data_IF_302881267375
#
_entry.id   IF_302881267375
#
_cell.length_a   1.000
_cell.length_b   1.000
_cell.length_c   1.000
_cell.angle_alpha   90.00
_cell.angle_beta   90.00
_cell.angle_gamma   90.00
#
_symmetry.space_group_name_H-M   'P 1'
#
loop_
_entity.id
_entity.type
_entity.pdbx_description
1 polymer ?
#
# COMPACT_ATOMS: atom_id res chain seq x y z
N UNK A 1 39.90 -2.03 16.03
CA UNK A 1 40.15 -0.79 16.95
C UNK A 1 39.99 0.10 16.04
N UNK A 2 38.42 0.72 15.78
CA UNK A 2 38.74 2.06 14.72
C UNK A 2 38.66 3.24 15.12
N UNK A 3 38.77 3.92 14.21
CA UNK A 3 38.53 5.92 13.90
C UNK A 3 37.87 6.27 15.48
N UNK A 4 36.63 5.49 15.74
CA UNK A 4 35.80 5.77 16.46
C UNK A 4 36.33 5.49 17.92
N UNK A 5 37.16 5.27 18.30
CA UNK A 5 37.32 5.14 19.55
C UNK A 5 38.80 6.55 19.88
N UNK A 6 39.51 6.77 18.62
CA UNK A 6 40.32 7.85 18.96
C UNK A 6 39.44 9.13 18.58
N UNK A 7 38.23 9.20 18.24
CA UNK A 7 37.86 10.75 18.49
C UNK A 7 36.97 10.58 19.90
N UNK A 8 36.57 9.67 20.55
CA UNK A 8 36.31 9.40 21.64
C UNK A 8 36.44 10.08 22.61
N UNK A 9 38.40 9.66 22.65
CA UNK A 9 39.17 9.72 23.60
C UNK A 9 39.69 11.37 23.12
N UNK A 10 39.55 11.55 21.88
CA UNK A 10 39.81 13.40 21.68
C UNK A 10 39.01 14.29 22.24
N UNK A 11 37.44 13.82 22.61
CA UNK A 11 36.30 15.29 23.12
C UNK A 11 36.05 14.69 24.65
N UNK A 12 36.75 13.77 25.18
CA UNK A 12 36.17 13.57 26.69
C UNK A 12 35.10 12.32 26.74
N UNK A 13 34.63 11.87 26.17
CA UNK A 13 33.77 11.48 26.04
C UNK A 13 33.49 10.04 26.95
N UNK A 14 33.19 10.11 27.97
CA UNK A 14 33.03 8.58 28.83
C UNK A 14 32.10 7.34 27.86
N UNK A 15 32.92 6.44 28.33
CA UNK A 15 32.48 4.98 27.28
C UNK A 15 30.60 4.90 27.52
N UNK A 16 30.25 3.95 26.69
CA UNK A 16 28.79 3.97 27.12
C UNK A 16 28.66 2.96 28.24
N UNK A 17 27.56 3.44 29.55
CA UNK A 17 27.68 2.34 29.90
C UNK A 17 26.28 1.56 30.12
N UNK A 18 26.58 0.56 30.38
CA UNK A 18 25.74 -0.51 30.14
C UNK A 18 24.40 -0.38 30.85
N UNK A 19 23.01 -0.09 30.43
CA UNK A 19 21.82 -0.20 31.00
C UNK A 19 21.48 -1.50 32.08
N UNK A 20 20.95 -1.05 33.36
CA UNK A 20 20.75 -1.94 34.55
C UNK A 20 20.12 -3.03 34.01
N UNK A 21 20.61 -4.39 33.42
CA UNK A 21 20.14 -5.30 33.40
C UNK A 21 18.52 -5.56 34.21
N UNK A 22 17.56 -5.54 34.18
CA UNK A 22 16.52 -6.17 34.36
C UNK A 22 15.75 -7.64 33.90
N UNK A 23 16.08 -8.10 34.46
CA UNK A 23 15.26 -9.53 34.63
C UNK A 23 14.15 -9.71 33.77
N UNK A 24 14.36 -10.09 32.47
CA UNK A 24 12.62 -10.00 31.53
C UNK A 24 12.54 -11.37 31.51
N UNK A 25 11.16 -11.31 32.74
CA UNK A 25 11.00 -13.20 31.75
C UNK A 25 10.09 -12.88 30.48
N UNK A 26 10.70 -14.00 29.65
CA UNK A 26 9.65 -14.26 28.32
C UNK A 26 9.16 -15.42 28.60
N UNK A 27 7.86 -15.17 27.69
CA UNK A 27 5.98 -15.52 27.98
C UNK A 27 5.79 -16.71 27.16
N UNK A 28 7.05 -17.37 26.05
CA UNK A 28 6.98 -17.99 25.50
C UNK A 28 7.80 -19.59 25.75
N UNK A 29 8.92 -19.64 26.44
CA UNK A 29 9.31 -21.10 27.24
C UNK A 29 8.29 -21.31 28.21
N UNK A 30 7.38 -22.28 27.88
CA UNK A 30 7.04 -23.47 28.73
C UNK A 30 8.39 -24.31 29.41
N UNK A 31 8.87 -24.56 30.38
CA UNK A 31 9.76 -25.83 31.23
C UNK A 31 11.08 -25.72 30.81
N UNK A 32 11.40 -24.86 32.04
CA UNK A 32 12.70 -24.97 32.75
C UNK A 32 12.49 -24.62 34.32
N UNK A 33 12.76 -25.90 35.17
CA UNK A 33 13.03 -25.30 36.68
C UNK A 33 14.46 -25.15 36.66
N UNK A 34 14.75 -24.11 37.65
CA UNK A 34 16.08 -23.90 37.90
C UNK A 34 17.33 -23.80 36.84
N UNK A 35 17.82 -22.65 37.06
CA UNK A 35 18.78 -22.04 36.56
C UNK A 35 18.64 -21.13 34.84
N UNK A 36 18.20 -19.69 35.55
CA UNK A 36 18.71 -18.52 34.26
C UNK A 36 19.76 -18.36 33.52
N UNK A 37 20.55 -19.03 32.69
CA UNK A 37 21.53 -18.71 31.92
C UNK A 37 21.39 -17.43 31.52
N UNK A 38 22.38 -16.74 32.40
CA UNK A 38 22.61 -15.54 31.86
C UNK A 38 23.00 -15.29 30.41
N UNK A 39 22.58 -14.46 30.06
CA UNK A 39 23.27 -14.27 28.68
C UNK A 39 24.65 -13.34 28.89
N UNK A 40 26.01 -13.86 28.80
CA UNK A 40 27.07 -13.23 29.04
C UNK A 40 27.37 -12.01 27.94
N UNK A 41 26.81 -10.86 28.41
CA UNK A 41 27.03 -9.77 27.54
C UNK A 41 28.78 -9.44 27.89
N UNK A 42 29.42 -9.84 26.73
CA UNK A 42 31.04 -10.16 26.92
C UNK A 42 31.00 -8.44 26.64
N UNK A 43 30.86 -7.75 26.05
CA UNK A 43 31.24 -6.64 25.74
C UNK A 43 30.02 -4.84 25.12
N UNK A 44 30.04 -3.99 25.52
CA UNK A 44 29.61 -2.99 25.40
C UNK A 44 28.74 -3.03 24.02
N UNK A 45 30.11 -3.37 23.24
CA UNK A 45 29.58 -3.31 21.88
C UNK A 45 29.18 -4.52 21.57
N UNK A 46 29.03 -5.93 21.84
CA UNK A 46 28.11 -6.72 21.93
C UNK A 46 26.57 -6.62 23.13
N UNK A 47 26.65 -5.97 23.25
CA UNK A 47 25.14 -5.23 23.86
C UNK A 47 24.15 -4.38 22.76
N UNK A 48 25.21 -3.49 22.71
CA UNK A 48 24.23 -2.43 21.62
C UNK A 48 23.84 -3.76 19.80
N UNK A 49 25.19 -4.51 20.13
CA UNK A 49 24.81 -4.83 18.82
C UNK A 49 24.00 -6.31 18.68
N UNK A 50 23.47 -6.40 19.65
CA UNK A 50 22.89 -7.88 20.24
C UNK A 50 21.02 -7.24 20.61
N UNK A 51 21.06 -6.50 21.41
CA UNK A 51 20.13 -5.92 21.44
C UNK A 51 19.19 -5.10 20.95
N UNK A 52 19.95 -3.79 20.36
CA UNK A 52 19.71 -2.67 19.62
C UNK A 52 19.48 -2.84 17.87
N UNK A 53 20.80 -3.53 17.87
CA UNK A 53 21.15 -3.60 15.94
C UNK A 53 20.27 -4.69 15.53
N UNK A 54 20.63 -5.68 16.23
CA UNK A 54 19.67 -7.06 15.84
C UNK A 54 18.19 -7.06 16.19
N UNK A 55 17.79 -6.62 17.09
CA UNK A 55 16.23 -6.46 17.61
C UNK A 55 15.93 -5.17 16.61
N UNK A 56 16.51 -4.34 16.02
CA UNK A 56 15.78 -3.45 15.03
C UNK A 56 16.12 -4.07 13.94
N UNK A 57 16.67 -4.91 13.35
CA UNK A 57 16.99 -5.72 12.01
C UNK A 57 15.96 -6.24 12.11
N UNK A 58 15.35 -7.19 13.11
CA UNK A 58 14.65 -8.29 13.53
C UNK A 58 12.99 -7.60 13.22
N UNK A 59 13.02 -6.25 13.38
CA UNK A 59 11.78 -5.91 13.82
C UNK A 59 11.24 -5.35 12.12
N UNK A 60 12.52 -4.47 11.47
CA UNK A 60 12.22 -4.11 10.36
C UNK A 60 12.31 -5.37 9.07
N UNK A 61 12.63 -6.43 9.26
CA UNK A 61 12.92 -7.76 8.84
C UNK A 61 10.97 -8.51 8.93
N UNK A 62 10.62 -8.18 10.58
CA UNK A 62 9.04 -8.86 10.41
C UNK A 62 8.12 -8.06 10.27
N UNK A 63 8.12 -6.70 10.23
CA UNK A 63 7.61 -5.61 9.52
C UNK A 63 7.17 -5.82 7.54
N UNK A 64 8.76 -6.25 7.16
CA UNK A 64 8.93 -6.25 5.71
C UNK A 64 7.50 -8.09 5.73
N UNK A 65 8.38 -8.89 6.26
CA UNK A 65 7.85 -9.62 5.80
C UNK A 65 5.72 -9.81 6.27
N UNK A 66 5.68 -9.12 6.89
CA UNK A 66 3.81 -9.21 7.43
C UNK A 66 3.48 -8.34 6.16
N UNK A 67 4.43 -6.95 5.89
CA UNK A 67 3.70 -5.62 4.82
C UNK A 67 3.99 -6.74 3.30
N UNK A 68 4.48 -7.68 3.42
CA UNK A 68 4.77 -8.42 1.71
C UNK A 68 4.59 -9.77 2.21
N UNK A 69 3.54 -10.27 3.45
CA UNK A 69 2.95 -11.64 3.61
C UNK A 69 1.68 -11.71 2.93
N UNK A 70 1.23 -10.98 1.98
CA UNK A 70 -0.20 -10.98 1.66
C UNK A 70 -0.97 -11.95 0.48
N UNK A 71 -2.00 -12.18 0.69
CA UNK A 71 -2.92 -13.16 -0.05
C UNK A 71 -3.33 -12.12 -1.32
N UNK A 72 -2.40 -10.88 -1.36
CA UNK A 72 -3.34 -10.25 -2.60
C UNK A 72 -2.16 -10.51 -3.61
N UNK A 73 -0.85 -11.13 -3.06
CA UNK A 73 0.10 -11.86 -4.77
C UNK A 73 -0.52 -12.88 -4.82
N UNK A 74 -0.69 -14.36 -4.43
CA UNK A 74 -1.83 -15.28 -4.88
C UNK A 74 -3.35 -14.67 -5.63
N UNK A 75 -3.62 -13.69 -5.12
CA UNK A 75 -5.03 -13.29 -5.47
C UNK A 75 -4.94 -12.48 -7.07
N UNK A 76 -3.70 -11.60 -7.01
CA UNK A 76 -3.71 -10.99 -8.18
C UNK A 76 -2.73 -12.10 -9.63
N UNK A 77 -1.90 -12.97 -9.01
CA UNK A 77 -1.73 -14.35 -9.60
C UNK A 77 -2.89 -14.80 -10.43
N UNK A 78 -3.81 -15.19 -9.50
CA UNK A 78 -5.07 -15.66 -9.85
C UNK A 78 -5.91 -15.01 -10.65
N UNK A 79 -5.64 -13.73 -10.38
CA UNK A 79 -6.38 -13.18 -11.57
C UNK A 79 -5.95 -13.07 -12.86
N UNK A 80 -4.68 -13.04 -12.93
CA UNK A 80 -3.50 -13.08 -14.35
C UNK A 80 -4.11 -14.42 -14.97
N UNK A 81 -4.05 -15.44 -14.02
CA UNK A 81 -4.78 -16.63 -14.62
C UNK A 81 -5.97 -16.70 -15.61
N UNK A 82 -6.99 -16.15 -14.73
CA UNK A 82 -8.37 -15.62 -14.72
C UNK A 82 -8.16 -15.09 -16.27
N UNK A 83 -7.28 -13.68 -15.93
CA UNK A 83 -7.79 -12.75 -17.39
C UNK A 83 -6.91 -13.18 -18.84
N UNK A 84 -5.60 -14.14 -18.40
CA UNK A 84 -4.75 -14.13 -19.83
C UNK A 84 -4.79 -15.72 -20.09
N UNK A 85 -4.76 -16.49 -19.37
CA UNK A 85 -4.65 -18.08 -19.75
C UNK A 85 -6.17 -18.39 -20.82
N UNK A 86 -5.55 -19.65 -21.47
CA UNK A 86 -6.73 -19.86 -22.35
C UNK A 86 -7.23 -20.69 -21.29
N UNK A 87 -7.05 -21.45 -20.97
CA UNK A 87 -7.54 -22.60 -19.74
C UNK A 87 -7.06 -21.76 -18.25
N UNK A 88 -8.01 -20.65 -17.81
CA UNK A 88 -7.74 -21.03 -16.07
C UNK A 88 -8.20 -22.21 -15.00
N UNK A 89 -7.12 -22.46 -14.22
CA UNK A 89 -7.37 -23.40 -13.07
C UNK A 89 -8.68 -22.79 -12.24
N UNK A 90 -9.60 -24.17 -12.12
CA UNK A 90 -10.63 -23.99 -11.37
C UNK A 90 -10.49 -23.40 -9.74
N UNK A 91 -9.57 -23.81 -9.33
CA UNK A 91 -8.55 -23.23 -7.72
C UNK A 91 -8.49 -21.78 -8.21
N UNK A 92 -8.05 -20.60 -9.31
CA UNK A 92 -7.87 -19.48 -9.71
C UNK A 92 -9.20 -18.58 -9.46
N UNK A 93 -10.01 -19.59 -10.25
CA UNK A 93 -11.16 -19.23 -10.71
C UNK A 93 -11.92 -18.55 -9.03
N UNK A 94 -12.01 -20.26 -8.44
CA UNK A 94 -12.72 -19.89 -6.58
C UNK A 94 -11.68 -18.75 -6.21
N UNK A 95 -10.57 -18.68 -6.43
CA UNK A 95 -10.67 -17.49 -5.20
C UNK A 95 -10.38 -16.45 -5.83
N UNK A 96 -10.90 -16.36 -7.14
CA UNK A 96 -11.11 -14.63 -8.07
C UNK A 96 -12.42 -14.36 -7.38
N UNK A 97 -13.41 -15.54 -7.37
CA UNK A 97 -15.17 -15.76 -7.40
C UNK A 97 -15.19 -15.19 -5.60
N UNK A 98 -14.67 -15.85 -5.03
CA UNK A 98 -14.74 -15.17 -3.39
C UNK A 98 -14.09 -14.08 -2.80
N UNK A 99 -13.13 -14.06 -3.41
CA UNK A 99 -12.64 -12.44 -3.44
C UNK A 99 -13.60 -11.64 -3.98
N UNK A 100 -14.35 -11.84 -4.86
CA UNK A 100 -15.04 -10.52 -5.60
C UNK A 100 -16.32 -11.32 -5.61
N UNK A 101 -17.00 -11.96 -4.65
CA UNK A 101 -18.35 -12.48 -4.77
C UNK A 101 -19.22 -12.19 -5.71
N UNK A 102 -18.62 -13.03 -6.88
CA UNK A 102 -18.89 -13.69 -7.82
C UNK A 102 -19.53 -14.88 -8.42
N UNK A 103 -20.09 -15.34 -8.88
CA UNK A 103 -20.80 -16.88 -9.29
C UNK A 103 -19.76 -17.58 -10.05
N UNK A 104 -19.06 -18.80 -9.47
CA UNK A 104 -18.09 -19.44 -10.43
C UNK A 104 -18.72 -20.13 -11.56
N UNK A 105 -20.25 -20.28 -12.02
CA UNK A 105 -19.88 -21.08 -13.06
C UNK A 105 -19.89 -19.84 -14.16
N UNK A 106 -20.91 -19.03 -13.57
CA UNK A 106 -21.20 -17.41 -14.53
C UNK A 106 -20.06 -17.30 -15.13
N UNK A 107 -18.80 -17.13 -14.79
CA UNK A 107 -17.56 -16.49 -14.93
C UNK A 107 -16.59 -17.51 -15.41
N UNK A 108 -16.77 -19.15 -15.00
CA UNK A 108 -16.47 -20.16 -16.08
C UNK A 108 -16.54 -20.14 -17.81
N UNK A 109 -18.01 -20.48 -17.65
CA UNK A 109 -18.55 -19.83 -18.76
C UNK A 109 -18.40 -18.98 -19.54
N UNK A 110 -18.38 -17.19 -18.70
CA UNK A 110 -17.82 -16.29 -19.67
C UNK A 110 -16.53 -16.66 -20.62
N UNK A 111 -15.78 -16.46 -19.59
CA UNK A 111 -14.25 -17.39 -19.93
C UNK A 111 -13.88 -18.06 -21.25
N UNK A 112 -14.99 -19.36 -20.83
CA UNK A 112 -14.64 -20.42 -22.27
C UNK A 112 -15.22 -19.55 -23.61
N UNK A 113 -16.41 -18.99 -23.72
CA UNK A 113 -17.40 -18.53 -24.89
C UNK A 113 -16.23 -17.24 -24.91
N UNK A 114 -15.56 -16.26 -24.08
CA UNK A 114 -14.27 -15.10 -24.74
C UNK A 114 -13.17 -15.67 -24.88
N UNK A 115 -12.61 -16.54 -24.44
CA UNK A 115 -11.50 -17.34 -24.94
C UNK A 115 -11.67 -18.10 -26.49
N UNK A 116 -12.83 -18.78 -26.84
CA UNK A 116 -12.97 -19.01 -28.02
C UNK A 116 -13.02 -17.39 -29.20
N UNK A 117 -13.90 -16.94 -28.79
CA UNK A 117 -13.62 -15.62 -29.61
C UNK A 117 -12.56 -14.87 -29.49
N UNK A 118 -11.77 -14.77 -28.64
CA UNK A 118 -10.32 -14.09 -28.71
C UNK A 118 -9.31 -15.04 -30.13
N UNK A 119 -9.37 -16.62 -30.32
CA UNK A 119 -8.87 -17.07 -30.80
C UNK A 119 -9.65 -17.25 -32.68
N UNK A 120 -10.93 -16.72 -32.58
CA UNK A 120 -11.29 -16.57 -33.80
C UNK A 120 -10.95 -15.24 -34.09
N UNK A 121 -10.67 -14.46 -33.65
CA UNK A 121 -9.95 -13.20 -33.85
C UNK A 121 -8.51 -12.78 -33.66
N UNK A 122 -7.74 -13.80 -33.87
CA UNK A 122 -6.17 -14.08 -33.52
C UNK A 122 -6.14 -12.19 -32.74
N UNK A 123 -6.48 -12.07 -31.33
CA UNK A 123 -6.16 -11.31 -30.48
C UNK A 123 -5.46 -11.77 -29.22
N UNK A 124 -4.07 -12.06 -29.62
CA UNK A 124 -2.91 -12.36 -29.01
C UNK A 124 -2.37 -11.40 -27.95
N UNK A 125 -2.52 -10.16 -28.10
CA UNK A 125 -2.06 -9.34 -27.50
C UNK A 125 -2.75 -8.65 -26.38
N UNK A 126 -2.65 -8.14 -25.14
CA UNK A 126 -3.71 -7.65 -23.90
C UNK A 126 -4.11 -6.35 -25.08
N UNK A 127 -3.73 -5.61 -25.14
CA UNK A 127 -4.16 -4.55 -26.00
C UNK A 127 -5.30 -4.56 -26.60
N UNK A 128 -4.74 -5.27 -27.87
CA UNK A 128 -6.12 -6.28 -28.90
C UNK A 128 -7.43 -6.95 -28.23
N UNK A 129 -6.92 -7.66 -27.00
CA UNK A 129 -7.94 -7.89 -26.25
C UNK A 129 -8.70 -7.05 -25.98
N UNK A 130 -8.94 -6.18 -24.79
CA UNK A 130 -9.32 -4.70 -24.36
C UNK A 130 -9.97 -3.89 -25.70
N UNK A 131 -9.26 -3.57 -26.49
CA UNK A 131 -10.07 -2.96 -28.01
C UNK A 131 -10.65 -3.62 -28.70
N UNK A 132 -11.46 -5.32 -28.63
CA UNK A 132 -12.19 -5.77 -28.80
C UNK A 132 -12.94 -5.76 -28.20
N UNK A 133 -12.53 -5.96 -27.05
CA UNK A 133 -13.80 -6.03 -25.92
C UNK A 133 -15.18 -4.27 -25.98
N UNK A 134 -13.83 -3.03 -26.36
CA UNK A 134 -14.36 -1.56 -25.96
C UNK A 134 -15.14 -1.54 -27.64
N UNK A 135 -14.79 -2.26 -28.74
CA UNK A 135 -14.96 -1.66 -29.97
C UNK A 135 -16.64 -2.49 -30.63
N UNK A 136 -16.86 -4.13 -30.00
CA UNK A 136 -18.17 -4.42 -30.25
C UNK A 136 -19.44 -4.54 -28.88
N UNK A 137 -19.05 -3.64 -28.04
CA UNK A 137 -19.99 -3.40 -26.85
C UNK A 137 -20.31 -4.63 -26.07
N UNK A 138 -19.14 -5.96 -26.54
CA UNK A 138 -19.18 -6.99 -25.31
C UNK A 138 -19.50 -7.06 -24.32
N UNK A 139 -19.18 -5.50 -23.53
CA UNK A 139 -19.14 -5.41 -21.99
C UNK A 139 -20.60 -5.67 -21.62
N UNK A 140 -21.82 -5.71 -22.20
CA UNK A 140 -22.73 -5.85 -21.79
C UNK A 140 -23.48 -7.62 -21.75
N UNK A 141 -22.58 -8.11 -22.93
CA UNK A 141 -22.72 -9.85 -22.76
C UNK A 141 -22.12 -10.23 -21.83
N UNK A 142 -20.91 -9.95 -21.18
CA UNK A 142 -19.67 -10.42 -20.18
C UNK A 142 -19.85 -9.27 -18.72
N UNK A 143 -20.49 -9.25 -17.76
CA UNK A 143 -20.44 -8.33 -16.96
C UNK A 143 -19.19 -8.51 -16.01
N UNK A 144 -19.01 -9.86 -15.80
CA UNK A 144 -18.29 -10.31 -14.72
C UNK A 144 -16.97 -10.35 -15.21
N UNK A 145 -16.64 -10.61 -16.48
CA UNK A 145 -15.46 -10.85 -17.16
C UNK A 145 -14.76 -9.16 -16.54
N UNK A 146 -15.59 -8.16 -17.31
CA UNK A 146 -15.77 -7.18 -17.71
C UNK A 146 -15.18 -6.47 -16.31
N UNK A 147 -15.96 -6.34 -15.40
CA UNK A 147 -15.92 -6.27 -13.98
C UNK A 147 -14.19 -6.41 -13.49
N UNK A 148 -14.13 -7.68 -13.67
CA UNK A 148 -13.09 -7.88 -13.20
C UNK A 148 -11.43 -7.52 -13.81
N UNK A 149 -11.65 -7.53 -15.25
CA UNK A 149 -11.24 -6.32 -15.99
C UNK A 149 -10.67 -4.97 -15.60
N UNK A 150 -11.47 -4.63 -15.36
CA UNK A 150 -11.99 -3.17 -15.21
C UNK A 150 -11.14 -2.97 -13.56
N UNK A 151 -11.56 -3.77 -12.63
CA UNK A 151 -10.58 -3.70 -11.37
C UNK A 151 -9.43 -3.87 -11.40
N UNK A 152 -8.83 -4.60 -12.38
CA UNK A 152 -7.23 -4.96 -12.72
C UNK A 152 -6.23 -3.91 -13.33
N UNK A 153 -7.29 -3.36 -13.94
CA UNK A 153 -6.61 -1.80 -14.72
C UNK A 153 -7.06 -1.07 -13.66
N UNK A 154 -7.60 -0.84 -12.40
CA UNK A 154 -7.67 -0.08 -11.75
C UNK A 154 -6.22 -0.17 -10.83
N UNK A 155 -6.15 -1.52 -10.36
CA UNK A 155 -5.10 -1.60 -9.75
C UNK A 155 -3.31 -0.68 -10.23
N UNK A 156 -3.12 0.07 -9.45
CA UNK A 156 -2.01 0.67 -9.58
C UNK A 156 -0.70 0.16 -9.60
N UNK A 157 -0.34 -0.23 -10.68
CA UNK A 157 0.76 -0.70 -11.21
C UNK A 157 2.34 -0.06 -10.73
N UNK A 158 2.28 1.35 -10.70
CA UNK A 158 3.47 1.95 -9.94
C UNK A 158 3.29 2.92 -8.62
N UNK A 159 4.51 3.01 -8.00
CA UNK A 159 4.73 3.82 -7.35
C UNK A 159 4.44 5.06 -7.64
N UNK A 160 4.59 6.11 -8.67
CA UNK A 160 4.58 6.86 -8.93
C UNK A 160 3.07 8.10 -8.67
N UNK A 161 2.06 7.03 -8.33
CA UNK A 161 1.19 7.90 -7.56
C UNK A 161 1.17 8.30 -6.26
N UNK A 162 1.97 7.02 -5.88
CA UNK A 162 2.36 7.52 -4.12
C UNK A 162 3.17 8.31 -4.05
N UNK A 163 4.52 8.42 -5.23
CA UNK A 163 5.46 9.46 -5.05
C UNK A 163 5.24 10.61 -4.93
N UNK A 164 3.71 10.95 -6.43
CA UNK A 164 3.10 12.26 -6.96
C UNK A 164 2.61 12.90 -5.23
N UNK A 165 2.49 12.07 -4.11
CA UNK A 165 1.07 12.07 -3.46
C UNK A 165 2.13 12.75 -2.70
N UNK A 166 3.19 11.74 -2.26
CA UNK A 166 4.61 12.28 -0.83
C UNK A 166 5.32 13.71 -1.57
N UNK A 167 5.45 13.92 -2.26
CA UNK A 167 6.25 14.68 -2.99
C UNK A 167 5.04 16.18 -2.85
N UNK A 168 3.95 16.25 -3.22
CA UNK A 168 2.62 17.19 -3.20
C UNK A 168 2.62 17.53 -1.52
N UNK A 169 2.64 16.10 -0.59
CA UNK A 169 2.87 16.57 0.67
C UNK A 169 3.99 17.30 1.55
N UNK A 170 5.20 17.31 0.71
CA UNK A 170 6.59 17.53 0.87
C UNK A 170 6.30 19.52 0.47
N UNK A 171 6.07 19.34 -0.58
CA UNK A 171 6.01 21.28 -1.20
C UNK A 171 5.14 21.43 -0.18
N UNK A 172 3.43 21.37 0.25
CA UNK A 172 2.62 21.65 1.04
C UNK A 172 3.51 22.07 2.69
N UNK A 173 3.80 20.88 2.84
CA UNK A 173 4.17 21.11 4.16
C UNK A 173 5.63 22.30 4.82
N UNK A 174 6.50 22.46 3.46
CA UNK A 174 7.75 22.71 3.40
C UNK A 174 7.01 24.65 3.05
N UNK A 175 6.36 24.70 1.70
CA UNK A 175 5.51 26.08 1.30
C UNK A 175 4.96 26.56 2.63
N UNK A 176 3.91 25.90 3.33
CA UNK A 176 3.74 26.56 4.55
C UNK A 176 4.02 26.73 5.60
N UNK A 177 5.27 26.17 6.02
CA UNK A 177 6.14 26.12 7.44
C UNK A 177 5.55 26.41 8.83
N UNK A 178 3.95 26.07 8.60
CA UNK A 178 2.96 25.97 9.86
C UNK A 178 2.66 24.53 10.28
N UNK A 179 2.55 24.62 11.63
CA UNK A 179 1.84 23.46 12.18
C UNK A 179 0.24 23.44 12.10
N UNK A 180 -0.24 22.76 10.51
CA UNK A 180 -1.06 22.60 10.21
C UNK A 180 -2.10 21.36 10.67
N UNK A 181 -3.44 21.15 11.28
CA UNK A 181 -3.91 20.01 11.42
C UNK A 181 -3.60 19.07 10.71
N UNK A 182 -3.89 17.71 10.94
CA UNK A 182 -3.98 16.48 9.81
C UNK A 182 -4.91 16.54 8.72
N UNK A 183 -6.33 17.55 9.24
CA UNK A 183 -7.38 17.25 8.50
C UNK A 183 -7.04 18.41 7.81
N UNK A 184 -6.72 19.83 7.73
CA UNK A 184 -6.54 20.76 6.66
C UNK A 184 -5.25 20.12 6.27
N UNK A 185 -4.43 19.71 6.53
CA UNK A 185 -3.19 18.94 5.16
C UNK A 185 -3.97 17.85 4.17
N UNK A 186 -4.50 17.25 5.06
CA UNK A 186 -5.34 16.18 3.88
C UNK A 186 -6.13 17.05 2.79
N UNK A 187 -6.92 17.75 3.40
CA UNK A 187 -8.00 18.42 2.64
C UNK A 187 -6.83 19.02 1.52
N UNK A 188 -5.88 20.28 1.34
CA UNK A 188 -5.40 20.70 0.70
C UNK A 188 -4.13 19.82 -0.18
N UNK A 189 -3.95 19.13 0.32
CA UNK A 189 -3.06 18.06 -0.42
C UNK A 189 -3.72 17.38 -1.40
N UNK A 190 -5.36 16.95 -1.43
CA UNK A 190 -6.51 16.54 -2.11
C UNK A 190 -6.11 17.73 -3.24
N UNK A 191 -6.67 19.16 -2.95
CA UNK A 191 -7.33 20.05 -4.08
C UNK A 191 -5.29 20.27 -4.79
N UNK A 192 -4.32 20.23 -3.93
CA UNK A 192 -3.29 20.33 -5.01
C UNK A 192 -2.62 19.24 -5.77
N UNK A 193 -3.59 17.78 -5.49
CA UNK A 193 -3.04 16.87 -6.45
C UNK A 193 -3.91 16.54 -7.50
N UNK A 194 -5.18 17.23 -7.19
CA UNK A 194 -6.08 17.46 -8.48
C UNK A 194 -6.61 18.48 -8.91
N UNK A 195 -5.37 19.82 -8.94
CA UNK A 195 -5.49 20.78 -9.62
C UNK A 195 -5.54 21.38 -10.70
N UNK A 196 -5.23 20.19 -11.98
CA UNK A 196 -5.63 20.05 -13.20
C UNK A 196 -6.75 19.65 -13.46
N UNK A 197 -7.98 19.53 -12.33
CA UNK A 197 -9.33 19.37 -12.61
C UNK A 197 -9.90 20.74 -12.51
N UNK A 198 -10.69 20.97 -13.59
CA UNK A 198 -11.42 22.62 -13.61
C UNK A 198 -12.19 22.66 -12.51
N UNK A 199 -12.26 23.29 -11.46
CA UNK A 199 -12.87 23.45 -10.54
C UNK A 199 -14.02 25.10 -10.68
N UNK A 200 -15.46 24.79 -10.77
CA UNK A 200 -16.53 25.40 -10.77
C UNK A 200 -16.26 26.32 -9.35
N UNK A 201 -16.25 27.65 -9.13
CA UNK A 201 -15.76 28.32 -7.71
C UNK A 201 -17.42 29.05 -7.75
N UNK A 202 -18.18 28.91 -8.44
CA UNK A 202 -19.61 29.96 -8.60
C UNK A 202 -20.34 28.72 -8.38
N UNK A 203 -20.23 27.37 -8.21
CA UNK A 203 -21.25 26.28 -7.92
C UNK A 203 -20.87 25.89 -6.33
N UNK A 204 -19.24 26.02 -5.73
CA UNK A 204 -18.79 26.10 -4.63
C UNK A 204 -19.56 27.21 -3.58
N UNK A 205 -19.59 28.05 -4.21
CA UNK A 205 -19.47 29.55 -3.55
C UNK A 205 -21.20 29.20 -2.84
N UNK A 206 -22.12 28.87 -3.92
CA UNK A 206 -23.35 28.51 -3.20
C UNK A 206 -23.84 27.88 -2.81
N UNK A 207 -22.96 26.68 -3.09
CA UNK A 207 -23.26 25.33 -1.76
C UNK A 207 -22.78 25.95 -0.46
N UNK A 208 -21.60 26.59 -0.37
CA UNK A 208 -21.14 26.69 1.17
C UNK A 208 -22.46 28.16 1.33
N UNK A 209 -23.03 28.80 1.01
CA UNK A 209 -23.47 30.12 1.48
C UNK A 209 -24.87 29.04 1.75
N UNK A 210 -25.22 28.09 0.93
CA UNK A 210 -26.69 27.22 1.11
C UNK A 210 -26.44 25.90 2.07
N UNK A 211 -25.04 26.20 2.94
CA UNK A 211 -25.08 25.32 3.78
C UNK A 211 -24.64 25.76 5.56
N UNK A 212 -24.35 27.24 5.36
CA UNK A 212 -23.80 27.99 6.36
C UNK A 212 -25.26 28.69 6.92
N UNK A 213 -25.13 28.18 8.23
CA UNK A 213 -26.14 28.49 9.32
C UNK A 213 -26.66 30.31 9.21
N UNK A 214 -26.02 31.49 8.46
CA UNK A 214 -26.34 32.45 8.46
C UNK A 214 -26.13 33.21 7.08
N UNK A 215 -27.00 33.31 6.98
CA UNK A 215 -27.28 33.74 5.06
C UNK A 215 -26.78 35.03 5.17
N UNK A 216 -26.17 35.31 4.55
CA UNK A 216 -25.85 36.87 3.80
C UNK A 216 -24.43 37.31 3.82
N UNK A 217 -22.96 36.54 4.42
CA UNK A 217 -21.53 37.05 4.74
C UNK A 217 -21.69 37.40 2.74
N UNK A 218 -21.90 37.85 1.90
CA UNK A 218 -20.70 37.58 0.57
C UNK A 218 -19.60 38.42 1.26
N UNK A 219 -18.36 37.65 1.01
CA UNK A 219 -17.22 38.46 1.18
C UNK A 219 -16.87 38.71 -0.10
N UNK A 220 -16.94 39.65 -0.29
CA UNK A 220 -16.73 40.15 -1.92
C UNK A 220 -14.72 40.35 -1.31
N UNK A 221 -14.34 39.59 -2.28
CA UNK A 221 -13.15 39.65 -2.20
C UNK A 221 -12.51 41.00 -3.22
N UNK A 222 -12.28 42.22 -2.95
CA UNK A 222 -11.47 43.17 -3.50
C UNK A 222 -10.10 42.65 -4.09
#
# INVERSE_FOLDING_TARGET
MGKATIVSKNNGFSEPNLPRIKSVQYEYDSVKLGGGKKQTIHTVQNHFRINVFFGIIDTVMMCMKSKFKENYLSLLNSMNNVLFNKNPTNQSIGEVCNAYKIESNDLSSEIKILNRLFINHECDTIIKKINYIRSKDIQTGFPNYTNILKIFLTIPKNTAFNERSFSALRTLKTYLRVTMSQELLSSSAILYIQKEYPIDFDNIIDKFDAEASIRGRRLTLK
#
